data_IF_954528641968
#
_entry.id   IF_954528641968
#
_cell.length_a   1.000
_cell.length_b   1.000
_cell.length_c   1.000
_cell.angle_alpha   90.00
_cell.angle_beta   90.00
_cell.angle_gamma   90.00
#
_symmetry.space_group_name_H-M   'P 1'
#
loop_
_entity.id
_entity.type
_entity.pdbx_description
1 polymer ?
#
# COMPACT_ATOMS: atom_id res chain seq x y z
N UNK A 1 42.83 9.15 11.57
CA UNK A 1 41.61 9.02 11.67
C UNK A 1 41.28 10.01 10.03
N UNK A 2 42.05 10.43 9.36
CA UNK A 2 41.72 11.07 8.06
C UNK A 2 41.53 10.47 6.59
N UNK A 3 42.39 8.96 6.87
CA UNK A 3 42.11 7.74 5.58
C UNK A 3 41.26 7.22 5.52
N UNK A 4 40.33 7.31 6.42
CA UNK A 4 39.15 5.79 6.55
C UNK A 4 37.97 6.52 5.65
N UNK A 5 37.79 7.88 5.72
CA UNK A 5 36.80 8.39 5.07
C UNK A 5 36.35 9.01 3.71
N UNK A 6 38.07 8.50 3.14
CA UNK A 6 38.24 8.62 1.65
C UNK A 6 37.71 7.57 1.40
N UNK A 7 37.91 5.94 1.70
CA UNK A 7 37.43 4.82 1.16
C UNK A 7 35.97 4.66 1.04
N UNK A 8 35.92 4.98 2.28
CA UNK A 8 34.14 4.66 2.60
C UNK A 8 33.62 5.86 1.56
N UNK A 9 33.92 7.19 0.87
CA UNK A 9 33.23 7.84 -0.16
C UNK A 9 33.59 7.21 -1.33
N UNK A 10 34.60 6.72 -1.45
CA UNK A 10 34.95 5.83 -3.04
C UNK A 10 34.36 4.51 -2.77
N UNK A 11 33.51 3.93 -2.00
CA UNK A 11 32.75 2.69 -2.17
C UNK A 11 31.51 3.28 -2.52
N UNK A 12 31.23 4.18 -1.48
CA UNK A 12 29.98 4.91 -1.76
C UNK A 12 29.54 5.52 -3.46
N UNK A 13 30.88 6.57 -4.01
CA UNK A 13 31.07 6.31 -5.39
C UNK A 13 31.08 5.79 -6.10
N UNK A 14 31.56 4.21 -6.57
CA UNK A 14 31.78 3.12 -7.20
C UNK A 14 30.83 2.16 -7.06
N UNK A 15 29.62 2.65 -6.07
CA UNK A 15 28.16 2.00 -5.94
C UNK A 15 27.04 2.81 -7.51
N UNK A 16 27.26 3.62 -7.21
CA UNK A 16 26.89 5.11 -7.67
C UNK A 16 26.45 4.64 -9.43
N UNK A 17 27.42 3.66 -10.14
CA UNK A 17 27.23 3.35 -11.54
C UNK A 17 26.99 1.91 -12.32
N UNK A 18 25.87 1.22 -11.24
CA UNK A 18 25.13 -0.19 -11.35
C UNK A 18 23.87 0.45 -12.57
N UNK A 19 24.58 0.44 -13.59
CA UNK A 19 23.44 0.13 -14.37
C UNK A 19 21.94 -0.65 -14.35
N UNK A 20 21.42 -0.41 -13.56
CA UNK A 20 20.01 -1.12 -12.91
C UNK A 20 18.85 -0.61 -14.12
N UNK A 21 18.78 -1.92 -15.36
CA UNK A 21 17.83 -2.23 -16.26
C UNK A 21 16.84 -3.36 -15.08
N UNK A 22 15.63 -2.35 -14.70
CA UNK A 22 15.01 -2.95 -13.98
C UNK A 22 13.40 -2.39 -14.65
N UNK A 23 12.79 -3.45 -14.10
CA UNK A 23 11.41 -3.05 -15.44
C UNK A 23 11.12 -4.05 -16.72
N UNK A 24 9.68 -4.90 -16.65
CA UNK A 24 9.42 -5.25 -17.83
C UNK A 24 8.11 -4.35 -18.77
N UNK A 25 8.96 -3.62 -19.48
CA UNK A 25 8.10 -2.93 -20.45
C UNK A 25 6.72 -3.23 -20.90
N UNK A 26 7.22 -4.16 -21.67
CA UNK A 26 6.21 -5.19 -22.83
C UNK A 26 4.83 -5.67 -22.11
N UNK A 27 4.87 -5.24 -20.20
CA UNK A 27 3.61 -6.08 -20.16
C UNK A 27 2.78 -5.14 -19.48
N UNK A 28 2.82 -3.57 -19.87
CA UNK A 28 2.62 -2.49 -19.02
C UNK A 28 1.13 -2.67 -20.25
N UNK A 29 -0.50 -2.42 -18.73
CA UNK A 29 -1.39 -2.87 -19.36
C UNK A 29 -2.52 -3.89 -19.64
N UNK A 30 -1.53 -5.33 -18.92
CA UNK A 30 -2.27 -6.79 -19.60
C UNK A 30 -2.20 -7.02 -18.17
N UNK A 31 -2.10 -6.34 -16.77
CA UNK A 31 -2.54 -6.97 -15.51
C UNK A 31 -4.11 -6.19 -15.31
N UNK A 32 -4.91 -6.93 -14.69
CA UNK A 32 -6.09 -6.53 -14.01
C UNK A 32 -6.17 -6.34 -12.49
N UNK A 33 -7.32 -6.45 -11.93
CA UNK A 33 -7.02 -6.20 -10.38
C UNK A 33 -6.08 -4.74 -10.09
N UNK A 34 -5.89 -4.15 -10.59
CA UNK A 34 -4.93 -2.71 -10.06
C UNK A 34 -5.23 -2.36 -8.97
N UNK A 35 -6.66 -2.53 -8.31
CA UNK A 35 -6.79 -1.89 -7.25
C UNK A 35 -6.10 -2.31 -6.07
N UNK A 36 -5.97 -3.93 -6.36
CA UNK A 36 -5.12 -4.57 -5.07
C UNK A 36 -3.49 -3.70 -4.94
N UNK A 37 -3.11 -2.53 -6.17
CA UNK A 37 -1.95 -1.92 -5.43
C UNK A 37 -2.33 -0.38 -4.30
N UNK A 38 -3.47 -0.47 -4.31
CA UNK A 38 -4.11 0.66 -3.91
C UNK A 38 -3.25 0.66 -2.59
N UNK A 39 -3.01 1.37 -1.47
CA UNK A 39 -3.01 1.67 -0.33
C UNK A 39 -3.74 2.41 0.56
N UNK A 40 -4.36 1.80 1.35
CA UNK A 40 -5.69 2.50 1.48
C UNK A 40 -5.53 3.66 3.05
N UNK A 41 -4.00 3.58 4.04
CA UNK A 41 -3.71 3.81 5.09
C UNK A 41 -2.72 5.02 5.16
N UNK A 42 -3.97 6.07 5.69
CA UNK A 42 -2.60 7.22 5.68
C UNK A 42 -1.28 7.20 6.49
N UNK A 43 -0.95 6.86 7.23
CA UNK A 43 0.40 6.63 7.86
C UNK A 43 1.29 6.09 6.33
N UNK A 44 1.32 5.49 6.11
CA UNK A 44 1.89 4.49 4.72
C UNK A 44 2.00 5.54 3.57
N UNK A 45 0.74 5.86 3.33
CA UNK A 45 0.37 6.47 1.87
C UNK A 45 1.16 8.09 1.85
N UNK A 46 1.38 8.81 3.21
CA UNK A 46 2.21 9.65 3.47
C UNK A 46 3.73 9.75 3.11
N UNK A 47 4.10 8.18 2.84
CA UNK A 47 5.30 8.07 2.36
C UNK A 47 5.47 7.31 1.33
N UNK A 48 4.09 7.04 0.30
CA UNK A 48 3.98 5.80 -0.46
C UNK A 48 4.49 4.65 -0.55
N UNK A 49 4.94 4.04 0.88
CA UNK A 49 4.76 2.73 1.27
C UNK A 49 5.83 2.49 1.31
N UNK A 50 6.91 3.87 1.64
CA UNK A 50 8.69 3.54 1.66
C UNK A 50 8.58 2.72 3.15
N UNK A 51 7.80 3.08 4.12
CA UNK A 51 8.26 2.52 5.27
C UNK A 51 8.11 0.77 5.07
N UNK A 52 8.18 0.01 3.68
CA UNK A 52 7.92 -1.02 4.22
C UNK A 52 8.59 -2.09 5.12
N UNK A 53 9.99 -1.56 5.40
CA UNK A 53 11.05 -2.12 6.73
C UNK A 53 10.73 -1.94 8.06
N UNK A 54 9.70 -0.85 8.40
CA UNK A 54 9.38 -0.30 9.64
C UNK A 54 7.93 0.00 9.98
N UNK A 55 7.18 -0.30 8.93
CA UNK A 55 5.50 -0.49 9.25
C UNK A 55 5.12 -1.16 10.26
N UNK A 56 3.71 -0.64 10.69
CA UNK A 56 3.04 -1.52 11.90
C UNK A 56 2.41 -1.13 11.55
N UNK A 57 1.33 -2.13 12.62
CA UNK A 57 -0.10 -2.30 13.16
C UNK A 57 -0.96 -2.26 11.75
N UNK A 58 -2.28 -1.78 11.65
CA UNK A 58 -2.93 -2.11 10.19
C UNK A 58 -2.46 -1.82 8.82
N UNK A 59 -1.84 -0.78 9.06
CA UNK A 59 -1.22 -0.17 7.75
C UNK A 59 -0.17 -1.47 6.98
N UNK A 60 0.26 -2.53 7.89
CA UNK A 60 1.38 -3.42 7.86
C UNK A 60 0.45 -4.70 6.66
N UNK A 61 -1.18 -4.73 6.52
CA UNK A 61 -1.90 -5.21 5.94
C UNK A 61 -1.71 -4.55 4.35
N UNK A 62 -1.47 -3.43 4.40
CA UNK A 62 -1.37 -3.21 3.19
C UNK A 62 0.00 -2.39 2.62
N UNK A 63 1.34 -2.93 3.21
CA UNK A 63 2.64 -2.17 3.03
C UNK A 63 3.49 -3.68 3.15
N UNK A 64 3.71 -4.03 4.10
CA UNK A 64 4.47 -5.21 4.61
C UNK A 64 4.07 -5.83 5.64
N UNK A 65 3.47 -7.18 5.27
CA UNK A 65 2.67 -8.17 6.26
C UNK A 65 3.13 -8.37 7.66
N UNK A 66 4.95 -8.55 7.80
CA UNK A 66 5.50 -8.36 8.84
C UNK A 66 5.19 -7.32 9.98
N UNK A 67 4.92 -6.52 9.22
CA UNK A 67 4.53 -5.12 10.16
C UNK A 67 3.38 -5.39 11.20
N UNK A 68 2.73 -6.82 11.08
CA UNK A 68 1.14 -6.88 11.71
C UNK A 68 1.83 -7.41 13.10
N UNK A 69 3.10 -7.91 13.19
CA UNK A 69 3.82 -8.86 14.17
C UNK A 69 3.81 -8.13 15.83
N UNK A 70 3.77 -6.61 15.38
CA UNK A 70 4.14 -5.21 16.43
C UNK A 70 2.57 -4.92 17.05
N UNK A 71 1.31 -5.41 16.89
CA UNK A 71 0.07 -5.18 17.32
C UNK A 71 0.42 -5.52 18.41
N UNK A 72 0.21 -5.19 19.60
CA UNK A 72 0.21 -5.32 21.21
C UNK A 72 -1.45 -6.12 21.59
N UNK A 73 -2.49 -5.46 21.54
CA UNK A 73 -3.47 -6.14 21.89
C UNK A 73 -4.87 -6.50 20.25
N UNK A 74 -5.33 -4.90 20.58
CA UNK A 74 -6.33 -4.85 19.39
C UNK A 74 -6.50 -3.82 18.50
N UNK A 75 -6.33 -3.47 17.42
CA UNK A 75 -5.93 -2.62 16.41
C UNK A 75 -7.36 -2.30 15.59
N UNK A 76 -7.89 -1.00 16.10
CA UNK A 76 -9.01 -0.92 14.50
C UNK A 76 -9.15 -0.26 14.37
N UNK A 77 -9.61 0.01 12.48
CA UNK A 77 -9.07 1.47 12.21
C UNK A 77 -10.09 1.14 11.14
N UNK A 78 -10.54 2.04 10.27
CA UNK A 78 -11.26 2.90 9.00
C UNK A 78 -10.63 3.76 8.30
N UNK A 79 -10.30 4.03 6.60
CA UNK A 79 -10.00 4.55 6.03
C UNK A 79 -10.80 5.16 4.92
N UNK A 80 -10.68 6.52 4.43
CA UNK A 80 -11.61 6.75 3.19
C UNK A 80 -10.13 7.38 2.45
N UNK A 81 -10.39 7.15 0.93
CA UNK A 81 -9.58 7.57 -0.03
C UNK A 81 -10.36 8.18 -0.96
N UNK A 82 -10.06 9.84 -1.20
CA UNK A 82 -10.25 10.49 -2.34
C UNK A 82 -9.65 10.50 -3.63
N UNK A 83 -10.32 9.01 -4.24
CA UNK A 83 -9.08 9.37 -5.73
C UNK A 83 -9.46 10.55 -6.49
N UNK A 84 -9.01 10.85 -7.23
CA UNK A 84 -9.02 12.12 -8.16
C UNK A 84 -9.77 13.70 -7.42
N UNK A 85 -9.93 14.28 -6.97
CA UNK A 85 -10.40 15.46 -6.11
C UNK A 85 -11.09 16.12 -7.56
N UNK A 86 -12.76 16.02 -7.20
CA UNK A 86 -13.58 16.19 -8.35
C UNK A 86 -14.50 15.17 -9.32
N UNK A 87 -13.78 14.00 -8.80
CA UNK A 87 -14.22 12.56 -9.19
C UNK A 87 -15.51 11.90 -8.01
N UNK A 88 -15.84 11.04 -8.44
CA UNK A 88 -17.03 10.24 -8.27
C UNK A 88 -15.82 8.75 -7.31
N UNK A 89 -14.70 8.71 -7.54
CA UNK A 89 -14.15 7.81 -7.16
C UNK A 89 -13.56 7.80 -5.84
N UNK A 90 -14.11 6.27 -4.67
CA UNK A 90 -13.65 6.78 -3.50
C UNK A 90 -13.16 5.47 -3.14
N UNK A 91 -11.93 5.24 -2.31
CA UNK A 91 -11.64 3.48 -1.49
C UNK A 91 -12.51 3.98 -0.22
N UNK A 92 -13.31 3.40 0.48
CA UNK A 92 -13.46 2.89 1.69
C UNK A 92 -12.75 1.80 2.38
N UNK A 93 -12.40 1.63 3.19
CA UNK A 93 -11.52 0.81 3.96
C UNK A 93 -11.70 0.80 5.46
N UNK A 94 -11.68 -0.78 5.59
CA UNK A 94 -12.15 -1.04 7.50
C UNK A 94 -10.92 -2.01 7.67
N UNK A 95 -10.48 -2.28 8.73
CA UNK A 95 -9.08 -2.61 9.22
C UNK A 95 -9.27 -3.37 10.69
N UNK A 96 -9.17 -4.35 11.06
CA UNK A 96 -8.95 -4.95 12.56
C UNK A 96 -7.68 -5.55 12.45
N UNK A 97 -7.22 -6.23 13.73
CA UNK A 97 -6.50 -6.92 14.25
C UNK A 97 -5.92 -7.32 15.68
N UNK A 98 -5.79 -8.44 16.18
CA UNK A 98 -5.60 -8.80 17.44
C UNK A 98 -4.73 -9.93 17.38
N UNK A 99 -3.86 -9.52 18.59
CA UNK A 99 -2.63 -10.49 19.11
C UNK A 99 -3.38 -11.83 19.85
N UNK A 100 -2.91 -12.84 19.25
CA UNK A 100 -3.32 -14.32 20.18
C UNK A 100 -2.61 -14.68 21.16
N UNK A 101 -2.49 -14.18 22.54
CA UNK A 101 -1.77 -14.32 23.75
C UNK A 101 -0.75 -13.83 23.49
N UNK A 102 0.23 -14.65 24.73
CA UNK A 102 1.72 -13.32 24.92
C UNK A 102 2.88 -14.00 23.90
N UNK A 103 2.36 -15.29 23.35
CA UNK A 103 3.40 -16.21 22.63
C UNK A 103 2.93 -16.44 21.12
N UNK A 104 1.81 -15.77 20.69
CA UNK A 104 1.07 -16.24 19.51
C UNK A 104 1.72 -14.97 19.09
N UNK A 105 0.95 -14.91 17.58
CA UNK A 105 1.01 -14.40 16.03
C UNK A 105 -0.54 -13.18 16.52
N UNK A 106 -0.17 -12.55 15.37
CA UNK A 106 -1.24 -11.48 15.44
C UNK A 106 -1.97 -11.64 14.10
N UNK A 107 -3.24 -11.66 14.42
CA UNK A 107 -4.19 -12.19 12.89
C UNK A 107 -4.89 -10.68 12.53
N UNK A 108 -5.16 -10.43 11.09
CA UNK A 108 -5.57 -9.08 10.67
C UNK A 108 -6.54 -9.53 9.51
N UNK A 109 -7.64 -8.77 9.74
CA UNK A 109 -8.16 -8.47 7.93
C UNK A 109 -8.40 -6.90 8.06
N UNK A 110 -8.36 -7.01 6.47
CA UNK A 110 -8.50 -5.69 5.95
C UNK A 110 -10.29 -5.69 4.97
N UNK A 111 -10.50 -5.26 5.10
CA UNK A 111 -11.61 -4.97 4.18
C UNK A 111 -11.62 -3.45 3.53
N UNK A 112 -11.47 -3.61 1.72
CA UNK A 112 -11.28 -2.55 0.85
C UNK A 112 -12.45 -2.63 -0.62
N UNK A 113 -13.32 -1.42 -0.09
CA UNK A 113 -14.06 -1.41 -1.14
C UNK A 113 -14.26 -0.18 -1.99
N UNK A 114 -13.72 -0.15 -3.20
CA UNK A 114 -13.71 1.28 -4.32
C UNK A 114 -14.68 1.33 -5.20
N UNK A 115 -15.69 2.13 -5.18
CA UNK A 115 -16.69 2.34 -6.21
C UNK A 115 -16.15 4.19 -7.15
N UNK A 116 -16.75 3.62 -8.18
CA UNK A 116 -16.49 5.04 -9.45
C UNK A 116 -17.86 5.83 -9.61
N UNK A 117 -18.79 5.38 -8.63
CA UNK A 117 -20.04 6.52 -8.57
C UNK A 117 -20.65 5.85 -9.82
N UNK A 118 -21.63 6.64 -10.28
CA UNK A 118 -23.20 5.57 -11.42
C UNK A 118 -22.57 6.60 -12.58
N UNK A 119 -22.51 5.82 -13.76
CA UNK A 119 -21.40 6.19 -14.76
C UNK A 119 -22.89 6.07 -16.07
N UNK A 120 -23.11 7.05 -16.91
CA UNK A 120 -23.98 7.04 -17.71
C UNK A 120 -23.43 6.00 -18.99
N UNK A 121 -24.92 5.43 -19.29
CA UNK A 121 -24.59 4.30 -20.71
C UNK A 121 -24.98 5.37 -21.98
N UNK A 122 -23.62 5.08 -22.59
CA UNK A 122 -24.09 6.25 -23.89
C UNK A 122 -23.51 5.28 -25.34
N UNK A 123 -24.38 5.30 -26.51
CA UNK A 123 -23.98 4.99 -27.23
C UNK A 123 -24.14 5.46 -28.38
N UNK A 124 -24.34 5.30 -29.76
CA UNK A 124 -24.54 6.09 -31.02
C UNK A 124 -25.56 6.76 -31.59
N UNK A 125 -26.34 6.36 -30.54
CA UNK A 125 -27.90 7.41 -30.65
C UNK A 125 -28.16 8.11 -29.80
N UNK A 126 -27.32 7.38 -28.46
CA UNK A 126 -27.26 8.49 -27.02
C UNK A 126 -26.20 8.91 -26.50
N UNK A 127 -25.42 10.02 -27.42
CA UNK A 127 -24.04 10.26 -27.37
C UNK A 127 -23.66 10.61 -25.37
N UNK A 128 -24.66 11.58 -25.14
CA UNK A 128 -25.17 12.26 -23.90
C UNK A 128 -25.49 11.41 -22.64
N UNK A 129 -26.21 10.07 -22.79
CA UNK A 129 -26.52 9.25 -22.48
C UNK A 129 -27.77 9.17 -22.29
N UNK A 130 -28.97 9.17 -21.10
CA UNK A 130 -29.96 9.27 -20.89
C UNK A 130 -30.51 7.41 -20.92
N UNK A 131 -30.02 6.60 -21.27
CA UNK A 131 -30.25 5.38 -21.21
C UNK A 131 -29.90 3.98 -19.91
N UNK A 132 -29.80 4.61 -18.87
CA UNK A 132 -29.34 4.24 -17.98
C UNK A 132 -27.91 4.61 -17.77
N UNK A 133 -27.43 3.94 -16.20
CA UNK A 133 -25.96 3.69 -15.98
C UNK A 133 -25.67 2.50 -15.10
N UNK A 134 -24.62 2.60 -14.97
CA UNK A 134 -23.83 1.02 -14.69
C UNK A 134 -22.46 1.62 -13.17
N UNK A 135 -22.54 0.84 -12.23
CA UNK A 135 -22.22 1.42 -10.90
C UNK A 135 -20.76 -0.03 -11.05
N UNK A 136 -19.90 0.70 -11.54
CA UNK A 136 -18.60 -0.19 -11.32
C UNK A 136 -17.92 -0.50 -9.99
N UNK A 137 -18.08 -1.94 -8.86
CA UNK A 137 -17.58 -1.83 -8.02
C UNK A 137 -16.37 -2.87 -7.61
N UNK A 138 -15.37 -2.72 -6.90
CA UNK A 138 -14.15 -3.66 -6.66
C UNK A 138 -14.31 -3.60 -5.04
N UNK A 139 -13.77 -5.02 -4.45
CA UNK A 139 -14.09 -5.17 -3.35
C UNK A 139 -12.60 -6.31 -3.49
N UNK A 140 -11.68 -6.27 -2.06
CA UNK A 140 -11.01 -7.14 -1.44
C UNK A 140 -11.02 -7.13 -0.35
N UNK A 141 -10.87 -8.49 0.46
CA UNK A 141 -11.06 -8.78 1.51
C UNK A 141 -9.62 -9.50 2.00
N UNK A 142 -8.71 -8.85 2.69
CA UNK A 142 -7.40 -9.32 3.04
C UNK A 142 -7.71 -10.13 4.78
N UNK A 143 -7.10 -11.68 4.89
CA UNK A 143 -6.71 -12.14 5.74
C UNK A 143 -4.96 -12.39 6.38
N UNK A 144 -4.59 -11.99 7.03
CA UNK A 144 -3.04 -11.70 7.53
C UNK A 144 -2.80 -12.67 9.00
N UNK A 145 -1.49 -13.31 8.80
CA UNK A 145 -1.05 -13.49 10.06
C UNK A 145 0.43 -13.26 10.10
N UNK A 146 0.76 -12.40 11.18
CA UNK A 146 2.26 -12.29 11.65
C UNK A 146 2.57 -12.48 12.84
N UNK A 147 3.91 -13.06 12.54
CA UNK A 147 4.60 -13.19 14.31
C UNK A 147 6.12 -12.56 14.27
N UNK A 148 6.62 -12.59 15.52
CA UNK A 148 7.58 -12.45 15.94
C UNK A 148 8.45 -13.78 15.77
N UNK A 149 9.64 -14.28 14.93
CA UNK A 149 10.38 -15.13 15.25
C UNK A 149 11.47 -15.21 16.14
N UNK A 150 11.99 -14.33 16.14
CA UNK A 150 12.97 -13.66 17.53
C UNK A 150 12.86 -12.39 18.01
N UNK A 151 13.98 -11.52 18.36
CA UNK A 151 13.87 -10.10 18.91
C UNK A 151 14.25 -8.67 17.51
N UNK A 152 14.58 -9.51 16.40
CA UNK A 152 14.81 -9.15 15.16
C UNK A 152 14.33 -9.60 13.99
N UNK A 153 13.57 -10.89 14.17
CA UNK A 153 12.97 -11.36 13.26
C UNK A 153 11.75 -11.27 12.77
N UNK A 154 10.70 -10.82 12.16
CA UNK A 154 9.39 -11.13 12.17
C UNK A 154 9.04 -11.13 10.92
N UNK A 155 7.86 -12.07 10.50
CA UNK A 155 7.70 -12.58 9.04
C UNK A 155 6.17 -12.92 9.59
N UNK A 156 5.09 -12.49 8.00
CA UNK A 156 3.71 -12.67 7.85
C UNK A 156 3.47 -13.17 6.65
N UNK A 157 2.20 -13.91 6.84
CA UNK A 157 1.72 -13.82 5.56
C UNK A 157 0.12 -13.49 5.24
N UNK A 158 -0.53 -13.37 4.17
CA UNK A 158 -1.71 -12.84 3.59
C UNK A 158 -2.04 -13.45 2.97
N UNK A 159 -3.59 -13.71 2.82
CA UNK A 159 -4.34 -13.96 1.18
C UNK A 159 -5.49 -13.08 1.16
N UNK A 160 -5.24 -12.25 0.07
CA UNK A 160 -6.67 -11.20 -0.49
C UNK A 160 -7.93 -12.36 -1.40
N UNK A 161 -8.77 -12.11 -1.31
CA UNK A 161 -10.28 -12.45 -2.20
C UNK A 161 -10.18 -11.05 -3.29
N UNK A 162 -10.44 -11.24 -4.00
CA UNK A 162 -10.48 -10.05 -4.92
C UNK A 162 -11.88 -10.21 -5.85
N UNK A 163 -12.29 -9.32 -5.91
CA UNK A 163 -13.47 -9.27 -6.79
C UNK A 163 -14.11 -7.48 -7.28
N UNK A 164 -14.38 -8.17 -8.65
CA UNK A 164 -14.12 -6.85 -9.48
C UNK A 164 -15.64 -6.92 -10.18
N UNK A 165 -16.55 -6.15 -10.32
CA UNK A 165 -18.23 -6.13 -10.87
C UNK A 165 -18.92 -4.97 -11.33
N UNK A 166 -19.62 -5.16 -12.34
CA UNK A 166 -20.27 -4.37 -12.75
C UNK A 166 -21.49 -5.26 -13.12
N UNK A 167 -22.93 -4.29 -13.37
CA UNK A 167 -24.32 -4.86 -13.37
C UNK A 167 -24.40 -6.67 -13.52
N UNK A 168 -23.83 -6.95 -14.87
CA UNK A 168 -23.75 -8.14 -15.50
C UNK A 168 -22.54 -9.03 -15.68
N UNK A 169 -21.72 -8.58 -15.99
CA UNK A 169 -20.21 -8.77 -15.57
C UNK A 169 -19.36 -9.06 -14.37
N UNK A 170 -18.32 -9.54 -14.32
CA UNK A 170 -17.61 -10.11 -12.52
C UNK A 170 -16.56 -10.52 -12.87
N UNK A 171 -15.63 -10.74 -12.15
CA UNK A 171 -14.56 -11.38 -11.89
C UNK A 171 -13.90 -11.28 -10.68
N UNK A 172 -13.25 -12.06 -10.07
CA UNK A 172 -12.66 -12.64 -8.77
C UNK A 172 -11.54 -13.68 -8.87
N UNK A 173 -10.60 -13.94 -7.86
CA UNK A 173 -9.69 -14.25 -7.70
C UNK A 173 -9.44 -14.31 -6.53
N UNK A 174 -7.86 -14.38 -6.07
CA UNK A 174 -7.42 -14.77 -4.55
C UNK A 174 -5.81 -14.46 -4.93
N UNK A 175 -4.91 -13.56 -4.12
CA UNK A 175 -3.55 -13.11 -4.35
C UNK A 175 -3.54 -13.57 -2.80
N UNK A 176 -1.90 -14.17 -2.98
CA UNK A 176 -0.89 -14.29 -1.54
C UNK A 176 -0.07 -13.15 -1.55
N UNK A 177 0.35 -13.12 -0.54
CA UNK A 177 1.31 -12.25 0.07
C UNK A 177 2.24 -12.29 1.47
N UNK A 178 3.53 -12.53 0.82
CA UNK A 178 4.55 -12.99 2.36
C UNK A 178 5.43 -11.85 2.46
N UNK A 179 5.89 -11.62 3.89
CA UNK A 179 6.84 -10.23 4.35
C UNK A 179 7.72 -10.38 5.40
N UNK A 180 8.55 -10.06 5.14
CA UNK A 180 9.50 -9.92 6.38
C UNK A 180 10.05 -9.08 6.87
N UNK A 181 10.85 -8.38 8.24
CA UNK A 181 11.28 -7.19 8.63
C UNK A 181 12.02 -7.73 9.69
N UNK A 182 13.46 -6.86 9.79
CA UNK A 182 14.72 -7.19 9.94
C UNK A 182 14.57 -5.82 11.15
N UNK A 183 14.94 -6.41 12.14
CA UNK A 183 15.06 -5.06 13.58
C UNK A 183 16.62 -4.61 13.78
N UNK A 184 17.57 -4.20 13.50
CA UNK A 184 18.23 -4.26 14.75
C UNK A 184 19.64 -3.10 15.06
N UNK A 185 20.34 -3.09 15.91
CA UNK A 185 20.99 -1.81 16.34
C UNK A 185 20.43 -1.98 17.96
N UNK A 186 21.42 -0.77 18.71
CA UNK A 186 21.35 -0.76 19.68
C UNK A 186 20.04 -0.46 20.99
N UNK A 187 19.06 0.45 19.65
CA UNK A 187 17.95 0.84 19.86
C UNK A 187 17.20 0.33 18.48
N UNK A 188 17.15 -0.53 18.21
CA UNK A 188 15.97 -1.41 16.85
C UNK A 188 16.35 -0.03 15.97
N UNK A 189 17.46 0.38 15.96
CA UNK A 189 17.01 1.44 15.00
C UNK A 189 17.57 1.90 13.54
N UNK A 190 17.96 0.62 12.96
CA UNK A 190 18.26 -0.11 11.91
C UNK A 190 16.98 -0.83 11.37
N UNK A 191 16.53 -0.63 10.15
CA UNK A 191 15.18 -1.31 9.97
C UNK A 191 15.45 -2.31 8.25
N UNK A 192 15.22 -3.48 7.99
CA UNK A 192 15.32 -4.00 6.75
C UNK A 192 14.05 -4.73 6.46
N UNK A 193 13.08 -4.65 5.46
CA UNK A 193 12.18 -5.15 5.26
C UNK A 193 12.11 -5.73 3.79
N UNK A 194 11.43 -6.88 3.03
CA UNK A 194 10.56 -7.35 2.10
C UNK A 194 9.78 -8.10 2.19
N UNK A 195 9.26 -7.52 1.14
CA UNK A 195 7.68 -8.13 0.94
C UNK A 195 7.24 -8.28 -0.56
N UNK A 196 6.77 -9.73 -0.87
CA UNK A 196 6.44 -9.85 -2.38
C UNK A 196 4.61 -10.37 -2.04
N UNK A 197 4.41 -9.10 -2.95
CA UNK A 197 2.83 -8.90 -2.71
C UNK A 197 2.00 -9.36 -4.45
N UNK A 198 0.98 -9.54 -4.12
CA UNK A 198 -0.32 -9.82 -4.62
C UNK A 198 -0.15 -11.22 -6.06
N UNK A 199 0.77 -12.10 -5.20
CA UNK A 199 1.06 -13.49 -6.38
C UNK A 199 -0.45 -14.32 -6.19
N UNK A 200 -1.05 -14.01 -7.49
CA UNK A 200 -2.49 -14.29 -7.56
C UNK A 200 -2.87 -15.42 -8.54
N UNK A 201 -3.88 -16.07 -8.21
CA UNK A 201 -4.60 -16.62 -9.71
C UNK A 201 -4.75 -15.22 -10.74
N UNK A 202 -4.86 -16.34 -12.06
CA UNK A 202 -5.31 -15.39 -13.20
C UNK A 202 -6.79 -15.38 -13.00
N UNK A 203 -7.45 -14.24 -13.46
CA UNK A 203 -8.85 -14.11 -13.53
C UNK A 203 -9.42 -13.74 -14.74
N UNK A 204 -10.61 -13.81 -15.05
CA UNK A 204 -10.87 -14.07 -16.07
C UNK A 204 -12.84 -13.14 -15.47
N UNK A 205 -12.89 -12.11 -16.38
CA UNK A 205 -14.46 -11.49 -16.69
C UNK A 205 -15.52 -12.49 -16.99
N UNK A 206 -16.24 -12.84 -16.44
CA UNK A 206 -17.66 -13.97 -16.83
C UNK A 206 -18.78 -13.23 -16.72
N UNK A 207 -20.04 -13.52 -16.90
CA UNK A 207 -21.79 -13.07 -16.68
C UNK A 207 -22.21 -13.13 -18.48
N UNK A 208 -23.54 -12.54 -17.97
CA UNK A 208 -24.89 -12.07 -19.10
C UNK A 208 -23.88 -11.23 -20.17
N UNK A 209 -22.94 -10.15 -19.85
CA UNK A 209 -22.53 -8.82 -20.68
C UNK A 209 -21.41 -9.47 -21.83
N UNK A 210 -20.97 -10.71 -21.89
CA UNK A 210 -20.31 -11.97 -22.86
C UNK A 210 -21.54 -12.50 -23.40
N UNK A 211 -22.46 -12.19 -23.85
CA UNK A 211 -23.95 -13.10 -24.65
C UNK A 211 -24.51 -12.62 -25.50
N UNK A 212 -24.15 -12.50 -26.70
CA UNK A 212 -24.80 -12.31 -28.04
C UNK A 212 -25.99 -13.21 -28.42
N UNK A 213 -27.05 -12.24 -28.83
CA UNK A 213 -28.08 -12.88 -29.48
C UNK A 213 -27.72 -13.29 -31.43
N UNK A 214 -27.27 -14.59 -31.32
CA UNK A 214 -27.34 -14.47 -32.66
C UNK A 214 -28.15 -15.72 -33.71
N UNK A 215 -28.65 -15.68 -34.57
CA UNK A 215 -29.56 -16.82 -35.54
C UNK A 215 -28.88 -17.82 -35.90
N UNK A 216 -29.90 -19.06 -35.72
CA UNK A 216 -29.37 -20.41 -35.48
C UNK A 216 -28.91 -21.01 -36.94
N UNK A 217 -27.79 -21.47 -37.47
CA UNK A 217 -27.21 -21.80 -37.92
C UNK A 217 -27.95 -22.52 -38.86
N UNK A 218 -29.15 -23.38 -38.56
CA UNK A 218 -30.33 -23.95 -39.20
C UNK A 218 -31.32 -24.03 -39.66
N UNK A 219 -31.95 -22.11 -38.81
CA UNK A 219 -33.42 -21.92 -38.96
C UNK A 219 -32.88 -20.10 -38.69
N UNK A 220 -32.69 -19.34 -39.67
CA UNK A 220 -32.99 -17.79 -39.52
C UNK A 220 -34.37 -17.09 -38.49
N UNK A 221 -35.05 -18.17 -38.18
CA UNK A 221 -36.13 -17.35 -37.82
C UNK A 221 -36.00 -17.94 -35.90
N UNK A 222 -35.15 -18.72 -35.73
CA UNK A 222 -34.58 -18.87 -33.74
C UNK A 222 -33.77 -18.05 -33.64
N UNK A 223 -33.53 -17.43 -32.59
CA UNK A 223 -32.36 -16.63 -31.62
C UNK A 223 -31.90 -17.69 -31.12
N UNK A 224 -30.49 -17.72 -30.59
CA UNK A 224 -29.86 -18.08 -29.96
C UNK A 224 -28.81 -17.40 -29.44
N UNK A 225 -28.42 -17.63 -28.14
CA UNK A 225 -27.49 -16.74 -26.99
C UNK A 225 -26.40 -17.46 -27.21
N UNK A 226 -25.06 -16.92 -27.67
CA UNK A 226 -24.07 -17.32 -27.75
C UNK A 226 -22.82 -16.94 -26.69
N UNK A 227 -21.86 -17.60 -26.34
CA UNK A 227 -21.45 -16.94 -24.98
C UNK A 227 -20.17 -16.40 -25.94
N UNK A 228 -19.70 -15.55 -25.44
CA UNK A 228 -18.13 -14.79 -26.43
C UNK A 228 -17.52 -15.34 -24.65
N UNK A 229 -16.13 -16.24 -25.16
CA UNK A 229 -15.10 -16.07 -24.74
C UNK A 229 -14.16 -15.42 -23.70
N UNK A 230 -13.63 -14.60 -22.74
CA UNK A 230 -12.83 -13.44 -22.46
C UNK A 230 -11.55 -14.27 -22.43
N UNK A 231 -10.70 -13.39 -22.04
CA UNK A 231 -9.25 -13.97 -21.74
C UNK A 231 -9.06 -13.90 -20.64
N UNK A 232 -7.93 -14.58 -19.97
CA UNK A 232 -7.33 -14.36 -18.62
C UNK A 232 -6.33 -12.92 -18.65
N UNK A 233 -7.07 -12.90 -17.51
CA UNK A 233 -5.72 -11.45 -17.03
C UNK A 233 -4.59 -12.02 -15.56
N UNK A 234 -3.61 -11.50 -15.57
CA UNK A 234 -2.92 -12.01 -14.27
C UNK A 234 -2.96 -10.68 -13.47
N UNK A 235 -2.91 -10.94 -11.92
CA UNK A 235 -2.31 -9.51 -10.88
C UNK A 235 -1.48 -9.03 -10.98
N UNK A 236 -1.65 -7.65 -10.01
CA UNK A 236 -0.45 -7.04 -10.38
C UNK A 236 0.64 -7.45 -9.52
N UNK A 237 1.72 -8.49 -9.49
CA UNK A 237 2.62 -9.26 -8.33
C UNK A 237 3.66 -7.60 -8.37
N UNK A 238 4.04 -7.27 -7.45
CA UNK A 238 5.55 -7.11 -7.53
C UNK A 238 6.37 -7.33 -5.55
N UNK A 239 7.56 -6.84 -5.87
CA UNK A 239 8.34 -7.07 -4.43
C UNK A 239 9.13 -6.25 -4.38
N UNK A 240 8.52 -5.96 -3.38
CA UNK A 240 9.11 -4.57 -2.76
C UNK A 240 9.92 -4.88 -1.36
N UNK A 241 11.41 -3.97 -1.34
CA UNK A 241 12.49 -3.96 -0.03
C UNK A 241 12.34 -2.62 -0.13
N UNK A 242 12.80 -3.01 1.41
CA UNK A 242 12.99 -1.06 2.40
C UNK A 242 14.38 -1.57 3.08
N UNK A 243 14.92 0.03 3.57
CA UNK A 243 15.59 -0.05 4.05
C UNK A 243 15.69 1.57 5.18
N UNK A 244 15.26 1.41 6.25
CA UNK A 244 14.88 2.51 7.82
C UNK A 244 16.09 2.15 8.13
N UNK A 245 15.97 3.78 8.65
CA UNK A 245 17.04 4.16 10.07
C UNK A 245 16.81 5.42 10.80
N UNK A 246 16.58 4.79 12.10
CA UNK A 246 15.86 5.97 12.95
C UNK A 246 16.87 6.56 13.55
N UNK A 247 16.83 7.96 13.69
CA UNK A 247 17.71 8.98 14.44
C UNK A 247 17.01 9.42 15.89
N UNK A 248 17.29 8.94 17.09
CA UNK A 248 17.30 9.29 18.20
C UNK A 248 17.98 10.99 18.49
N UNK A 249 17.16 12.05 18.42
CA UNK A 249 18.04 13.31 18.10
C UNK A 249 18.12 13.61 19.79
N UNK A 250 17.39 13.66 20.73
CA UNK A 250 17.39 13.96 22.07
C UNK A 250 18.43 12.89 22.78
N UNK A 251 18.72 12.18 22.41
CA UNK A 251 19.66 10.70 22.99
C UNK A 251 20.45 11.29 24.36
N UNK A 252 21.39 12.19 24.28
CA UNK A 252 22.71 12.56 24.73
C UNK A 252 22.04 13.21 26.08
N UNK A 253 20.48 13.90 25.61
CA UNK A 253 19.88 14.62 27.31
C UNK A 253 19.42 13.75 28.15
N UNK A 254 18.89 12.42 27.29
CA UNK A 254 18.39 11.52 28.13
C UNK A 254 19.23 10.88 29.05
N UNK A 255 19.92 10.46 28.31
CA UNK A 255 21.30 9.82 28.52
C UNK A 255 21.53 9.87 30.01
N UNK A 256 21.99 11.96 30.23
CA UNK A 256 22.57 11.97 31.59
C UNK A 256 21.30 12.10 32.50
N UNK A 257 20.40 11.79 32.47
CA UNK A 257 18.65 12.01 33.22
C UNK A 257 18.33 10.97 34.17
N UNK A 258 18.53 9.81 33.00
CA UNK A 258 17.25 8.43 33.82
C UNK A 258 18.84 6.79 33.46
N UNK A 259 20.20 7.57 34.45
CA UNK A 259 20.69 6.13 34.06
C UNK A 259 20.02 5.49 35.47
N UNK A 260 19.49 5.93 36.26
CA UNK A 260 18.69 5.23 37.54
C UNK A 260 17.71 5.07 37.40
N UNK A 261 17.09 4.50 35.86
CA UNK A 261 15.70 3.75 36.24
C UNK A 261 15.99 2.55 35.56
N UNK A 262 15.33 1.49 35.77
CA UNK A 262 15.11 0.11 35.79
C UNK A 262 14.37 -0.48 34.11
N UNK A 263 14.46 0.78 33.08
CA UNK A 263 13.54 1.33 32.10
C UNK A 263 14.12 1.81 31.12
N UNK A 264 14.73 2.10 29.87
CA UNK A 264 15.21 3.26 29.34
C UNK A 264 13.91 3.87 28.95
N UNK A 265 13.89 5.11 29.46
CA UNK A 265 13.11 5.96 28.41
C UNK A 265 13.37 6.57 26.77
N UNK A 266 12.36 6.21 26.32
CA UNK A 266 12.59 6.44 24.87
C UNK A 266 13.22 7.82 24.59
N UNK A 267 13.91 8.36 23.71
CA UNK A 267 13.87 9.60 23.34
C UNK A 267 13.05 10.23 22.61
N UNK A 268 12.57 11.73 22.74
CA UNK A 268 11.24 12.34 22.69
C UNK A 268 10.95 12.64 21.21
N UNK A 269 12.21 13.00 20.27
CA UNK A 269 12.52 12.88 18.75
C UNK A 269 13.09 11.81 18.21
N UNK A 270 12.04 11.09 17.54
CA UNK A 270 12.65 10.26 16.44
C UNK A 270 12.81 10.94 15.19
N UNK A 271 13.82 11.05 13.78
CA UNK A 271 13.71 11.17 12.76
C UNK A 271 14.42 9.40 11.96
N UNK A 272 12.83 9.43 11.37
CA UNK A 272 13.28 7.95 10.29
C UNK A 272 13.84 8.65 8.97
N UNK A 273 15.13 8.23 8.30
CA UNK A 273 14.89 8.15 7.27
C UNK A 273 14.72 6.65 6.34
N UNK A 274 13.91 6.77 5.25
CA UNK A 274 13.52 5.56 4.97
C UNK A 274 14.31 5.40 3.22
N UNK A 275 14.24 4.81 2.53
CA UNK A 275 14.49 3.95 1.05
C UNK A 275 13.57 2.85 0.87
N UNK A 276 12.71 2.39 -0.26
CA UNK A 276 12.32 1.75 -1.18
C UNK A 276 12.73 1.14 -2.26
N UNK A 277 12.67 0.04 -2.78
CA UNK A 277 12.98 -0.35 -4.09
C UNK A 277 11.68 -0.75 -4.80
N UNK A 278 10.82 -0.73 -5.29
CA UNK A 278 9.56 -1.67 -6.09
C UNK A 278 9.76 -2.26 -7.47
N UNK A 279 10.38 -3.90 -7.45
CA UNK A 279 9.96 -4.20 -8.45
C UNK A 279 8.35 -4.82 -9.13
N UNK A 280 8.51 -4.16 -9.78
CA UNK A 280 6.97 -4.69 -10.65
C UNK A 280 6.74 -5.25 -11.86
N UNK A 281 5.84 -6.16 -12.08
CA UNK A 281 5.36 -7.39 -12.95
C UNK A 281 5.04 -6.67 -14.37
N UNK A 282 4.01 -5.39 -13.81
CA UNK A 282 3.58 -4.90 -15.17
C UNK A 282 3.25 -3.45 -15.00
N UNK A 283 4.13 -2.90 -13.92
CA UNK A 283 4.63 -1.48 -14.10
C UNK A 283 5.68 -1.19 -14.22
N UNK A 284 5.93 -0.08 -14.12
CA UNK A 284 7.40 0.70 -13.90
C UNK A 284 8.22 0.45 -12.69
N UNK A 285 9.01 -0.08 -12.61
CA UNK A 285 9.79 0.01 -11.37
C UNK A 285 9.72 1.64 -10.13
N UNK A 286 10.24 1.01 -8.85
CA UNK A 286 9.42 2.77 -8.55
C UNK A 286 11.16 2.29 -7.41
N UNK A 287 11.34 3.59 -7.29
CA UNK A 287 12.64 4.21 -6.38
C UNK A 287 12.07 5.38 -5.61
N UNK A 288 12.69 4.78 -3.98
CA UNK A 288 12.21 6.07 -3.23
C UNK A 288 12.53 5.95 -2.34
N UNK A 289 12.65 7.85 -1.82
CA UNK A 289 13.37 7.88 -0.75
C UNK A 289 12.14 8.52 0.12
N UNK A 290 12.03 8.53 1.90
CA UNK A 290 11.60 9.51 2.59
C UNK A 290 12.04 9.80 3.81
N UNK A 291 10.99 10.73 4.88
CA UNK A 291 11.69 10.71 6.03
C UNK A 291 10.21 10.77 6.55
N UNK A 292 10.43 10.26 7.91
CA UNK A 292 9.22 10.86 9.05
C UNK A 292 9.71 11.46 10.15
N UNK A 293 9.31 12.56 10.85
CA UNK A 293 9.69 12.79 12.27
C UNK A 293 8.48 12.47 13.20
N UNK A 294 9.06 12.30 13.87
CA UNK A 294 7.95 12.08 15.06
C UNK A 294 8.39 12.59 16.18
N UNK A 295 7.25 13.12 17.04
CA UNK A 295 7.42 13.92 18.51
C UNK A 295 6.87 13.12 19.88
N UNK A 296 7.78 12.71 20.79
CA UNK A 296 6.78 11.85 21.52
C UNK A 296 6.00 10.32 20.68
N UNK A 297 5.87 10.40 19.73
CA UNK A 297 5.04 9.17 18.85
C UNK A 297 4.01 9.77 18.65
N UNK A 298 3.38 10.95 19.24
CA UNK A 298 2.27 11.51 19.52
C UNK A 298 2.11 12.98 18.08
N UNK A 299 3.24 13.35 17.87
CA UNK A 299 2.78 13.80 16.15
C UNK A 299 4.27 13.30 15.77
N UNK A 300 3.70 12.94 14.25
CA UNK A 300 4.27 12.62 13.15
C UNK A 300 4.74 13.77 11.41
N UNK A 301 5.42 13.74 11.19
CA UNK A 301 5.26 14.57 10.02
C UNK A 301 6.16 13.75 9.26
N UNK A 302 5.38 13.45 8.11
CA UNK A 302 5.99 12.72 6.77
C UNK A 302 6.28 13.35 5.58
N UNK A 303 7.11 13.04 4.82
CA UNK A 303 7.74 13.71 3.42
C UNK A 303 8.56 13.16 2.49
N UNK A 304 8.14 12.58 0.96
CA UNK A 304 8.54 11.21 0.16
C UNK A 304 8.51 11.81 -1.40
N UNK A 305 9.73 11.48 -1.36
CA UNK A 305 9.33 10.99 -3.45
C UNK A 305 10.15 10.05 -3.84
N UNK A 306 8.94 9.25 -4.64
CA UNK A 306 9.10 8.27 -5.16
C UNK A 306 9.46 8.83 -7.13
N UNK A 307 10.55 8.04 -7.58
CA UNK A 307 11.08 8.22 -8.61
C UNK A 307 10.05 6.47 -9.64
N UNK A 308 9.84 6.50 -11.01
CA UNK A 308 9.88 5.98 -11.61
C UNK A 308 9.88 6.65 -13.23
N UNK A 309 10.15 5.54 -14.30
CA UNK A 309 10.84 5.65 -15.50
C UNK A 309 9.91 7.13 -16.32
N UNK A 310 10.30 7.79 -16.59
CA UNK A 310 9.32 9.21 -17.46
C UNK A 310 8.53 9.36 -16.41
N UNK A 311 8.70 9.65 -15.24
CA UNK A 311 7.78 10.29 -14.05
C UNK A 311 7.86 12.19 -14.34
N UNK A 312 8.43 12.56 -15.51
CA UNK A 312 8.53 13.60 -15.78
C UNK A 312 7.84 14.43 -16.66
N UNK A 313 7.97 13.57 -17.72
CA UNK A 313 7.39 13.68 -18.88
C UNK A 313 5.94 13.09 -19.20
N UNK A 314 5.20 14.62 -20.03
CA UNK A 314 4.07 14.08 -20.54
C UNK A 314 3.53 13.06 -20.95
N UNK A 315 3.86 12.86 -22.36
CA UNK A 315 3.44 11.82 -22.91
C UNK A 315 4.15 9.96 -22.33
N UNK A 316 5.22 10.49 -21.83
CA UNK A 316 5.78 9.34 -21.44
C UNK A 316 5.67 8.51 -19.86
N UNK A 317 4.44 9.09 -19.28
CA UNK A 317 4.43 8.96 -17.63
C UNK A 317 3.44 7.66 -18.08
N UNK A 318 3.77 6.39 -16.96
CA UNK A 318 2.78 5.67 -17.20
C UNK A 318 1.92 5.77 -15.31
N UNK A 319 1.99 6.70 -14.65
CA UNK A 319 1.74 7.20 -13.96
C UNK A 319 0.70 8.13 -13.86
N UNK A 320 -0.31 8.99 -12.66
CA UNK A 320 -1.48 9.74 -12.19
C UNK A 320 -0.04 10.90 -11.40
N UNK A 321 0.46 10.12 -11.12
CA UNK A 321 1.52 10.66 -9.38
C UNK A 321 2.42 11.67 -10.06
N UNK A 322 2.71 12.41 -9.20
CA UNK A 322 4.05 13.92 -9.89
C UNK A 322 5.59 12.99 -9.15
N UNK A 323 5.51 12.03 -8.23
CA UNK A 323 6.43 11.76 -7.31
C UNK A 323 6.37 11.99 -5.78
N UNK A 324 5.69 13.01 -5.62
CA UNK A 324 5.76 13.48 -4.02
C UNK A 324 4.68 12.55 -3.21
N UNK A 325 5.01 12.87 -2.16
CA UNK A 325 4.36 12.80 -0.70
C UNK A 325 4.22 13.76 0.36
N UNK A 326 3.25 13.56 1.19
CA UNK A 326 3.79 14.10 2.46
C UNK A 326 2.31 13.50 3.30
N UNK A 327 2.40 13.63 4.98
CA UNK A 327 1.35 13.15 5.62
C UNK A 327 1.59 13.70 6.82
N UNK A 328 0.35 13.67 7.70
CA UNK A 328 0.58 13.78 9.24
C UNK A 328 -0.08 12.93 9.75
N UNK A 329 0.48 12.39 11.25
CA UNK A 329 -0.39 11.77 12.22
C UNK A 329 -0.32 12.52 13.54
N UNK A 330 -1.48 12.64 13.93
CA UNK A 330 -2.31 13.05 15.71
C UNK A 330 -2.31 11.96 16.03
N UNK A 331 -1.73 11.38 17.32
CA UNK A 331 -2.17 10.34 18.41
C UNK A 331 -2.90 10.80 19.76
N UNK A 332 -3.48 10.43 20.33
CA UNK A 332 -4.09 11.23 21.28
C UNK A 332 -4.35 9.87 22.41
N UNK A 333 -3.99 9.73 23.32
CA UNK A 333 -3.92 8.21 24.78
C UNK A 333 -5.49 8.83 25.40
N UNK A 334 -6.71 7.58 25.36
CA UNK A 334 -7.97 8.27 26.22
C UNK A 334 -7.79 7.66 27.36
N UNK A 335 -7.25 8.40 28.32
CA UNK A 335 -7.21 8.59 29.66
C UNK A 335 -5.87 7.91 29.93
N UNK A 336 -5.54 7.60 31.24
CA UNK A 336 -4.35 7.05 31.68
C UNK A 336 -3.74 6.06 30.86
N UNK A 337 -4.37 4.88 31.15
CA UNK A 337 -4.55 3.47 31.14
C UNK A 337 -5.47 2.93 29.35
N UNK A 338 -6.13 4.40 28.97
CA UNK A 338 -7.27 3.82 27.99
C UNK A 338 -6.53 3.42 26.04
N UNK A 339 -7.32 3.12 25.16
CA UNK A 339 -6.52 2.78 23.64
C UNK A 339 -5.98 4.66 23.63
N UNK A 340 -5.42 4.49 22.11
CA UNK A 340 -4.48 5.13 21.47
C UNK A 340 -5.49 5.76 20.38
N UNK A 341 -5.93 6.86 20.35
CA UNK A 341 -6.54 6.86 18.94
C UNK A 341 -5.69 8.05 17.91
N UNK A 342 -5.77 7.15 17.22
CA UNK A 342 -4.62 8.24 15.75
C UNK A 342 -5.43 8.71 14.80
N UNK A 343 -5.19 9.53 14.63
CA UNK A 343 -5.90 10.61 13.08
C UNK A 343 -4.61 10.70 11.99
N UNK A 344 -4.68 10.05 10.91
CA UNK A 344 -3.92 9.77 9.62
C UNK A 344 -4.03 10.97 8.88
N UNK A 345 -3.47 11.31 8.10
CA UNK A 345 -3.77 12.58 6.74
C UNK A 345 -2.62 12.25 5.79
N UNK A 346 -2.68 11.52 4.93
CA UNK A 346 -2.01 12.14 3.62
C UNK A 346 -2.17 13.00 2.12
N UNK A 347 -1.39 12.98 1.35
CA UNK A 347 -1.53 13.99 0.23
C UNK A 347 -0.78 13.61 -0.49
N UNK A 348 -1.20 12.82 -1.48
CA UNK A 348 -0.14 12.31 -2.96
C UNK A 348 -0.45 13.84 -4.42
N UNK A 349 0.04 14.52 -4.49
CA UNK A 349 -0.60 15.51 -5.97
C UNK A 349 -0.18 14.63 -6.79
N UNK A 350 -1.00 15.04 -7.78
CA UNK A 350 -0.97 14.37 -9.34
C UNK A 350 -0.94 15.15 -10.12
N UNK A 351 -0.60 14.49 -12.00
CA UNK A 351 -0.71 15.59 -13.05
C UNK A 351 -1.91 15.83 -12.99
N UNK A 352 -1.68 16.94 -13.64
CA UNK A 352 -3.78 17.27 -14.37
C UNK A 352 -4.21 16.23 -14.55
N UNK A 353 -5.52 16.02 -15.15
CA UNK A 353 -6.63 16.19 -14.61
C UNK A 353 -7.02 16.00 -12.92
N UNK A 354 -6.43 15.06 -12.36
CA UNK A 354 -6.64 13.98 -11.11
C UNK A 354 -6.35 14.85 -10.06
N UNK A 355 -6.22 16.36 -9.63
CA UNK A 355 -6.25 16.83 -8.70
C UNK A 355 -5.31 16.19 -7.51
N UNK A 356 -4.98 15.67 -7.20
CA UNK A 356 -3.98 14.82 -5.71
C UNK A 356 -5.26 13.39 -5.02
N UNK A 357 -4.45 12.94 -4.88
CA UNK A 357 -5.10 11.78 -3.74
C UNK A 357 -4.98 12.03 -2.22
N UNK A 358 -6.18 11.95 -1.51
CA UNK A 358 -5.79 12.01 0.07
C UNK A 358 -7.06 11.46 0.33
N UNK A 359 -6.13 11.04 1.74
CA UNK A 359 -6.13 9.83 2.22
C UNK A 359 -6.59 9.99 3.84
N UNK A 360 -7.62 10.37 4.36
CA UNK A 360 -7.86 10.25 6.13
C UNK A 360 -7.85 8.70 6.66
N UNK A 361 -7.53 8.50 8.04
CA UNK A 361 -7.49 7.26 8.55
C UNK A 361 -7.57 7.77 9.96
N UNK A 362 -8.29 6.70 10.67
CA UNK A 362 -8.52 6.56 12.28
C UNK A 362 -8.58 5.55 12.68
N UNK A 363 -7.42 5.03 13.23
CA UNK A 363 -7.03 3.95 13.95
C UNK A 363 -7.07 4.06 15.71
N UNK A 364 -7.87 2.99 15.84
CA UNK A 364 -7.71 2.87 17.48
C UNK A 364 -6.64 1.93 18.31
N UNK A 365 -6.24 1.74 18.93
CA UNK A 365 -5.01 1.11 19.12
C UNK A 365 -5.30 0.55 20.56
N UNK A 366 -4.92 -0.79 21.48
CA UNK A 366 -5.32 -1.03 22.81
C UNK A 366 -3.61 -1.72 23.33
#
# INVERSE_FOLDING_TARGET
MKKLSVKAALVCALGLSVNAYAGNKDRTGQAGATELSINPWGQSTGVFGMNTANVRGLDAMKTNIAGLSFVEKTEIGASYTMMLRNGTVGVNNLGFAQKLGNNGGVVGVNVMAMSFGDIPITDYDNPEGGIGTYTPQFFNLSLGYAKAFSHSIYAGVAATFVSEQITNVKASGAAFEAGIQYVTGKRDNFHFGITLRNIGTNMDFTGNGFTVNVQAPENEAYTMNMHVPTEKFEMPTYLNFGLAYDFYLDEKKTASADEQKAEPTKPKHRLTVMGSFTSNSFNNDFLGAGVEYGFHELFMLRAAYRYEKNIGSYDGRTTMYNGLAAGATIQHRIGEKGPMLAIDYSYRPTARPANGVHVFSLRFMR
#
